data_IF_808905709785
#
_entry.id   IF_808905709785
#
_cell.length_a   1.000
_cell.length_b   1.000
_cell.length_c   1.000
_cell.angle_alpha   90.00
_cell.angle_beta   90.00
_cell.angle_gamma   90.00
#
_symmetry.space_group_name_H-M   'P 1'
#
loop_
_entity.id
_entity.type
_entity.pdbx_description
1 polymer ?
#
# COMPACT_ATOMS: atom_id res chain seq x y z
N UNK A 1 -10.80 12.46 -1.44
CA UNK A 1 -11.19 11.41 -0.85
C UNK A 1 -12.83 10.67 -0.95
N UNK A 2 -13.43 12.03 -0.10
CA UNK A 2 -14.47 12.47 0.18
C UNK A 2 -15.43 12.12 -0.68
N UNK A 3 -14.67 12.84 -2.15
CA UNK A 3 -15.45 12.87 -3.46
C UNK A 3 -16.00 11.31 -4.15
N UNK A 4 -14.91 10.50 -3.99
CA UNK A 4 -14.76 9.25 -4.41
C UNK A 4 -16.03 8.39 -3.67
N UNK A 5 -16.01 8.42 -2.27
CA UNK A 5 -16.68 7.76 -0.97
C UNK A 5 -18.36 8.34 -1.17
N UNK A 6 -18.74 9.64 -1.40
CA UNK A 6 -20.07 10.15 -2.14
C UNK A 6 -20.25 9.97 -3.41
N UNK A 7 -19.37 9.65 -4.49
CA UNK A 7 -20.10 9.17 -5.24
C UNK A 7 -20.24 7.87 -5.86
N UNK A 8 -19.85 7.14 -5.28
CA UNK A 8 -19.98 5.66 -4.75
C UNK A 8 -18.87 4.35 -5.79
N UNK A 9 -18.02 5.73 -5.66
CA UNK A 9 -16.95 4.51 -6.70
C UNK A 9 -16.32 3.85 -5.66
N UNK A 10 -15.62 3.68 -4.41
CA UNK A 10 -15.23 2.98 -3.45
C UNK A 10 -16.29 1.89 -3.43
N UNK A 11 -17.69 1.83 -3.43
CA UNK A 11 -18.60 1.23 -3.01
C UNK A 11 -18.33 -0.22 -4.62
N UNK A 12 -18.34 0.89 -5.99
CA UNK A 12 -18.38 -0.15 -6.80
C UNK A 12 -16.90 -0.70 -7.23
N UNK A 13 -15.58 -0.08 -6.71
CA UNK A 13 -14.94 -0.67 -6.51
C UNK A 13 -14.62 -2.12 -5.65
N UNK A 14 -15.40 -2.09 -4.54
CA UNK A 14 -15.50 -2.94 -3.80
C UNK A 14 -16.37 -4.62 -4.01
N UNK A 15 -17.58 -4.17 -5.12
CA UNK A 15 -18.41 -4.60 -5.87
C UNK A 15 -17.49 -5.73 -6.61
N UNK A 16 -16.41 -4.68 -7.47
CA UNK A 16 -15.78 -5.45 -8.42
C UNK A 16 -14.85 -6.53 -7.85
N UNK A 17 -14.39 -5.97 -6.69
CA UNK A 17 -13.26 -6.56 -6.13
C UNK A 17 -13.99 -7.76 -4.74
N UNK A 18 -15.25 -7.60 -4.60
CA UNK A 18 -15.96 -9.50 -3.73
C UNK A 18 -15.69 -10.55 -4.92
N UNK A 19 -15.89 -9.75 -6.20
CA UNK A 19 -16.00 -11.40 -7.41
C UNK A 19 -14.06 -11.40 -7.75
N UNK A 20 -13.16 -10.75 -7.02
CA UNK A 20 -12.08 -10.67 -7.28
C UNK A 20 -11.35 -12.25 -5.75
N UNK A 21 -12.55 -11.85 -4.82
CA UNK A 21 -11.57 -13.17 -3.47
C UNK A 21 -10.37 -12.54 -3.17
N UNK A 22 -9.55 -13.70 -2.25
CA UNK A 22 -8.27 -13.24 -1.74
C UNK A 22 -7.18 -12.47 -2.54
N UNK A 23 -7.57 -12.66 -3.97
CA UNK A 23 -6.62 -11.57 -4.58
C UNK A 23 -6.63 -9.86 -4.07
N UNK A 24 -7.67 -9.77 -3.95
CA UNK A 24 -7.45 -8.20 -3.65
C UNK A 24 -6.30 -7.81 -1.79
N UNK A 25 -6.16 -8.91 -1.51
CA UNK A 25 -4.93 -8.82 -0.20
C UNK A 25 -4.05 -8.60 -0.89
N UNK A 26 -3.70 -9.23 -2.38
CA UNK A 26 -2.19 -8.48 -3.08
C UNK A 26 -2.19 -7.45 -3.72
N UNK A 27 -3.53 -7.04 -3.20
CA UNK A 27 -3.78 -5.89 -4.28
C UNK A 27 -3.52 -4.58 -3.38
N UNK A 28 -3.68 -4.40 -1.93
CA UNK A 28 -3.80 -4.04 -1.00
C UNK A 28 -2.64 -3.12 -1.09
N UNK A 29 -1.06 -3.67 -0.74
CA UNK A 29 -0.40 -2.97 -0.58
C UNK A 29 -0.09 -2.17 -1.88
N UNK A 30 -0.10 -2.53 -2.67
CA UNK A 30 -0.16 -1.88 -4.15
C UNK A 30 -0.52 -0.61 -3.95
N UNK A 31 -1.59 -0.42 -3.75
CA UNK A 31 -2.56 1.01 -3.54
C UNK A 31 -1.36 1.56 -2.17
N UNK A 32 -1.26 0.88 -1.51
CA UNK A 32 -0.68 2.29 -0.14
C UNK A 32 0.99 2.44 -0.30
N UNK A 33 1.85 1.30 -1.49
CA UNK A 33 2.65 1.84 -1.92
C UNK A 33 2.72 3.67 -3.26
N UNK A 34 1.80 3.31 -3.78
CA UNK A 34 1.54 4.36 -4.73
C UNK A 34 0.75 5.71 -3.96
N UNK A 35 0.51 5.63 -2.70
CA UNK A 35 0.17 6.56 -1.79
C UNK A 35 1.21 7.30 -1.51
N UNK A 36 2.41 6.17 -0.63
CA UNK A 36 3.42 7.10 -0.36
C UNK A 36 4.53 7.33 -1.08
N UNK A 37 4.82 6.98 -2.42
CA UNK A 37 5.43 7.40 -3.34
C UNK A 37 5.12 8.40 -3.96
N UNK A 38 3.47 8.48 -4.04
CA UNK A 38 3.58 10.16 -4.36
C UNK A 38 3.29 11.27 -2.90
N UNK A 39 2.79 10.54 -1.74
CA UNK A 39 2.78 11.44 -0.60
C UNK A 39 4.15 11.98 0.13
N UNK A 40 5.15 10.80 0.10
CA UNK A 40 6.17 10.86 0.65
C UNK A 40 6.38 10.60 1.77
N UNK A 41 5.23 10.75 2.91
CA UNK A 41 4.36 10.00 4.29
C UNK A 41 3.61 9.00 3.87
N UNK A 42 3.55 7.96 5.01
CA UNK A 42 2.28 7.02 5.67
C UNK A 42 1.55 7.37 6.41
N UNK A 43 0.98 8.95 6.77
CA UNK A 43 0.21 9.44 6.96
C UNK A 43 -0.31 10.11 5.74
N UNK A 44 0.32 10.81 5.55
CA UNK A 44 -0.83 10.88 3.76
C UNK A 44 -1.55 9.81 3.18
N UNK A 45 -0.42 8.61 3.24
CA UNK A 45 -1.37 8.05 2.16
C UNK A 45 -2.71 6.77 3.05
N UNK A 46 -2.31 7.02 4.30
CA UNK A 46 -3.37 6.36 5.12
C UNK A 46 -4.48 7.81 5.05
N UNK A 47 -4.50 8.79 5.11
CA UNK A 47 -5.49 9.87 4.78
C UNK A 47 -5.85 9.87 3.14
N UNK A 48 -5.20 9.49 2.27
CA UNK A 48 -5.65 9.72 0.83
C UNK A 48 -6.70 8.05 0.58
N UNK A 49 -5.63 6.87 0.97
CA UNK A 49 -6.50 5.80 1.06
C UNK A 49 -7.00 4.47 2.30
N UNK A 50 -6.59 4.87 2.98
CA UNK A 50 -7.10 3.58 4.45
C UNK A 50 -8.49 4.19 4.15
N UNK A 51 -9.20 5.13 4.07
CA UNK A 51 -10.86 5.19 3.89
C UNK A 51 -11.28 4.01 2.88
N UNK A 52 -10.53 4.04 1.84
CA UNK A 52 -10.98 3.24 0.57
C UNK A 52 -10.55 1.60 0.93
N UNK A 53 -9.47 1.44 1.83
CA UNK A 53 -8.98 0.20 2.10
C UNK A 53 -10.18 -0.14 3.36
N UNK A 54 -10.48 0.14 4.38
CA UNK A 54 -11.80 -0.24 5.41
C UNK A 54 -12.72 -0.15 4.56
N UNK A 55 -13.31 0.54 3.46
CA UNK A 55 -14.42 0.09 3.16
C UNK A 55 -14.34 -1.22 2.32
N UNK A 56 -13.35 -1.37 1.65
CA UNK A 56 -13.07 -2.24 1.08
C UNK A 56 -13.02 -4.05 1.49
N UNK A 57 -12.45 -3.60 2.54
CA UNK A 57 -12.51 -4.76 3.46
C UNK A 57 -13.97 -4.87 4.36
N UNK A 58 -15.02 -3.94 4.40
CA UNK A 58 -15.98 -4.11 4.52
C UNK A 58 -17.22 -5.13 3.78
N UNK A 59 -16.63 -4.35 2.54
CA UNK A 59 -17.70 -5.01 1.34
C UNK A 59 -16.90 -6.61 0.97
N UNK A 60 -15.86 -6.76 0.90
CA UNK A 60 -15.45 -8.09 0.98
C UNK A 60 -15.63 -8.92 2.32
N UNK A 61 -16.23 -8.64 3.44
CA UNK A 61 -16.38 -9.53 4.96
C UNK A 61 -15.25 -10.08 5.35
N UNK A 62 -14.24 -9.20 5.38
CA UNK A 62 -12.81 -9.53 5.65
C UNK A 62 -12.38 -8.53 6.63
N UNK A 63 -11.07 -8.47 7.05
CA UNK A 63 -10.39 -8.15 8.40
C UNK A 63 -10.24 -6.36 7.96
N UNK A 64 -10.66 -5.22 8.31
CA UNK A 64 -10.23 -4.03 7.89
C UNK A 64 -8.78 -3.91 8.99
N UNK A 65 -8.18 -4.26 9.56
CA UNK A 65 -6.95 -4.44 10.43
C UNK A 65 -5.58 -5.31 9.14
N UNK A 66 -6.24 -5.67 8.26
CA UNK A 66 -5.21 -6.90 7.44
C UNK A 66 -5.33 -5.40 6.37
N UNK A 67 -6.27 -4.95 5.87
CA UNK A 67 -5.46 -3.80 4.45
C UNK A 67 -5.60 -2.51 4.97
N UNK A 68 -5.89 -2.01 6.22
CA UNK A 68 -4.93 -1.29 7.24
C UNK A 68 -3.55 -1.52 6.89
N UNK A 69 -2.92 -2.40 7.63
CA UNK A 69 -1.77 -3.06 8.03
C UNK A 69 -1.14 -2.95 6.15
N UNK A 70 -1.88 -4.02 5.60
CA UNK A 70 -1.22 -3.84 4.00
C UNK A 70 -1.19 -2.63 3.20
N UNK A 71 -2.02 -1.92 3.81
CA UNK A 71 -1.46 0.06 3.04
C UNK A 71 -0.22 0.29 3.72
N UNK A 72 -0.40 0.56 4.97
CA UNK A 72 1.03 1.23 5.47
C UNK A 72 2.09 -0.22 5.36
N UNK A 73 2.12 -0.91 5.16
CA UNK A 73 3.04 -1.91 5.05
C UNK A 73 3.78 -1.39 3.45
N UNK A 74 3.06 -1.36 2.71
CA UNK A 74 3.19 -1.20 0.96
C UNK A 74 3.89 0.38 1.28
N UNK A 75 3.27 0.79 2.34
CA UNK A 75 3.40 2.36 2.21
C UNK A 75 5.06 3.03 2.52
N UNK A 76 5.68 2.16 3.50
CA UNK A 76 6.71 2.13 3.88
C UNK A 76 7.15 1.26 2.80
N UNK A 77 7.41 0.89 2.19
CA UNK A 77 7.95 0.10 0.50
C UNK A 77 8.34 1.30 -0.29
N UNK A 78 7.30 2.35 -0.16
CA UNK A 78 7.83 3.27 -1.40
C UNK A 78 8.00 4.16 -0.77
N UNK A 79 8.74 4.49 0.41
CA UNK A 79 9.74 5.80 1.25
C UNK A 79 10.91 5.03 0.33
N UNK A 80 11.45 4.29 0.01
CA UNK A 80 12.34 4.10 -0.54
C UNK A 80 12.94 5.08 -1.82
N UNK A 81 11.22 5.50 -2.74
CA UNK A 81 11.32 5.77 -3.92
C UNK A 81 10.66 7.36 -3.42
N UNK A 82 10.84 7.64 -2.11
CA UNK A 82 9.47 9.03 -2.62
C UNK A 82 10.63 10.12 -2.83
N UNK A 83 10.39 11.02 -3.69
CA UNK A 83 11.62 12.19 -3.94
C UNK A 83 11.63 13.02 -2.44
N UNK A 84 11.32 12.98 -1.65
CA UNK A 84 11.77 13.60 -0.32
C UNK A 84 13.13 12.77 0.32
N UNK A 85 12.80 11.58 0.24
CA UNK A 85 13.64 10.72 0.98
C UNK A 85 14.92 9.77 -0.14
N UNK A 86 14.79 10.20 -1.62
CA UNK A 86 16.04 10.52 -2.31
C UNK A 86 16.85 11.67 -1.95
N UNK A 87 16.02 12.71 -1.86
CA UNK A 87 16.53 13.82 -2.35
C UNK A 87 17.73 14.13 -1.06
N UNK A 88 17.21 13.44 0.42
CA UNK A 88 17.74 13.47 1.68
C UNK A 88 18.84 12.66 1.87
N UNK A 89 18.86 11.40 0.93
CA UNK A 89 19.65 10.22 0.62
C UNK A 89 20.91 10.64 -0.19
N UNK A 90 20.64 11.50 -1.14
CA UNK A 90 22.10 12.00 -2.14
C UNK A 90 22.66 13.63 -1.25
N UNK A 91 21.64 14.25 -0.52
CA UNK A 91 22.21 15.05 0.32
C UNK A 91 23.03 14.70 1.02
N UNK A 92 23.09 13.54 1.70
CA UNK A 92 23.91 12.79 2.71
C UNK A 92 25.56 12.32 2.11
N UNK A 93 25.45 12.06 0.73
CA UNK A 93 26.62 11.52 0.29
C UNK A 93 27.23 12.83 -0.93
N UNK A 94 26.74 13.96 -0.46
CA UNK A 94 27.56 14.96 -1.38
C UNK A 94 27.31 14.79 -2.73
N UNK A 95 26.20 14.65 -3.43
CA UNK A 95 25.53 14.22 -4.65
C UNK A 95 24.33 14.53 -4.83
N UNK A 96 23.79 15.84 -4.34
CA UNK A 96 22.68 16.70 -4.39
C UNK A 96 22.59 16.65 -6.39
N UNK A 97 21.42 16.54 -6.23
CA UNK A 97 21.08 16.19 -7.87
C UNK A 97 21.14 15.17 -8.61
N UNK A 98 21.60 14.10 -7.81
CA UNK A 98 22.02 12.56 -8.82
C UNK A 98 21.11 11.75 -8.13
N UNK A 99 19.63 12.37 -7.84
CA UNK A 99 18.18 11.72 -7.29
C UNK A 99 18.08 10.55 -8.61
N UNK A 100 17.90 10.54 -9.73
CA UNK A 100 17.75 10.11 -10.88
C UNK A 100 18.49 8.61 -10.62
N UNK A 101 19.80 8.72 -10.15
CA UNK A 101 20.94 8.19 -10.16
C UNK A 101 20.34 7.10 -9.03
N UNK A 102 19.84 7.95 -8.03
CA UNK A 102 19.55 7.13 -6.49
C UNK A 102 18.65 5.64 -6.60
N UNK A 103 17.63 6.54 -7.52
CA UNK A 103 16.21 6.26 -7.89
C UNK A 103 16.19 5.12 -8.75
N UNK A 104 17.30 5.05 -9.74
CA UNK A 104 17.14 3.83 -10.74
C UNK A 104 17.18 2.61 -9.85
N UNK A 105 18.80 2.81 -8.79
CA UNK A 105 19.31 1.86 -7.93
C UNK A 105 18.34 1.40 -7.04
N UNK A 106 17.08 1.80 -6.64
CA UNK A 106 16.25 1.47 -5.54
C UNK A 106 15.06 0.95 -5.95
N UNK A 107 14.38 1.32 -7.37
CA UNK A 107 13.48 1.05 -7.69
C UNK A 107 13.69 -0.43 -7.62
N UNK A 108 13.83 -1.02 -7.84
CA UNK A 108 14.25 -2.74 -8.27
C UNK A 108 14.01 -3.01 -6.95
N UNK A 109 14.70 -2.92 -5.98
CA UNK A 109 14.37 -3.44 -4.36
C UNK A 109 13.37 -2.64 -3.72
N UNK A 110 12.68 -1.54 -3.99
CA UNK A 110 11.19 -1.17 -3.66
C UNK A 110 10.14 -1.81 -4.49
N UNK A 111 10.36 -2.38 -5.83
CA UNK A 111 9.22 -3.42 -6.12
C UNK A 111 9.59 -4.76 -5.66
N UNK A 112 11.04 -5.52 -5.90
CA UNK A 112 10.90 -6.80 -5.42
C UNK A 112 10.25 -6.79 -3.99
N UNK A 113 10.47 -5.67 -3.26
CA UNK A 113 10.07 -6.23 -1.63
C UNK A 113 8.92 -5.96 -1.84
N UNK A 114 8.05 -4.96 -2.56
CA UNK A 114 6.85 -4.69 -2.91
C UNK A 114 5.65 -6.05 -3.22
N UNK A 115 6.94 -6.95 -4.28
CA UNK A 115 6.04 -8.38 -4.63
C UNK A 115 5.59 -9.35 -3.21
N UNK A 116 7.00 -9.37 -2.74
CA UNK A 116 6.96 -10.14 -1.47
C UNK A 116 5.81 -9.75 -0.79
N UNK A 117 5.72 -7.94 0.03
CA UNK A 117 4.47 -8.12 0.62
C UNK A 117 3.57 -8.30 0.19
N UNK A 118 2.94 -8.38 -0.86
CA UNK A 118 1.46 -8.60 -1.90
C UNK A 118 1.34 -10.07 -1.65
N UNK A 119 2.25 -10.97 -1.83
CA UNK A 119 2.85 -12.46 -1.61
C UNK A 119 2.53 -12.71 -0.09
N UNK A 120 3.09 -12.10 0.82
CA UNK A 120 2.45 -12.36 1.99
C UNK A 120 1.40 -12.08 2.58
N UNK A 121 0.63 -10.72 2.00
CA UNK A 121 -0.63 -10.21 2.74
C UNK A 121 -1.65 -11.49 1.86
N UNK A 122 -1.64 -11.34 0.71
CA UNK A 122 -2.54 -12.96 0.14
C UNK A 122 -2.68 -13.78 0.85
N UNK A 123 -1.07 -14.81 1.32
CA UNK A 123 -1.17 -16.07 2.23
C UNK A 123 -1.91 -15.14 3.75
N UNK A 124 -1.39 -14.22 4.10
CA UNK A 124 -2.43 -13.94 5.58
C UNK A 124 -3.96 -13.92 5.73
N UNK A 125 -4.56 -13.46 4.27
CA UNK A 125 -5.78 -13.40 3.39
C UNK A 125 -6.34 -15.05 3.28
N UNK A 126 -5.37 -16.08 3.46
CA UNK A 126 -6.10 -17.60 3.16
C UNK A 126 -6.21 -17.93 4.68
N UNK A 127 -6.50 -19.34 4.63
CA UNK A 127 -6.88 -19.86 6.20
C UNK A 127 -5.62 -20.24 6.58
N UNK A 128 -4.55 -20.50 5.89
CA UNK A 128 -3.02 -21.22 6.55
C UNK A 128 -2.08 -19.92 7.45
N UNK A 129 -2.42 -19.13 7.14
CA UNK A 129 -2.38 -17.90 7.91
C UNK A 129 -3.25 -16.55 8.77
N UNK A 130 -4.21 -17.25 8.64
CA UNK A 130 -5.59 -16.27 9.47
C UNK A 130 -5.24 -16.42 11.13
N UNK A 131 -4.36 -17.02 11.52
CA UNK A 131 -4.11 -17.17 13.12
C UNK A 131 -3.45 -15.96 13.29
N UNK A 132 -2.43 -15.01 12.43
CA UNK A 132 -1.53 -13.79 12.71
C UNK A 132 -2.44 -12.48 12.44
N UNK A 133 -3.52 -12.61 12.47
CA UNK A 133 -4.64 -11.49 12.27
C UNK A 133 -5.40 -11.60 13.95
N UNK A 134 -5.66 -10.27 14.73
CA UNK A 134 -6.50 -10.09 15.57
C UNK A 134 -7.48 -10.70 15.35
N UNK A 135 -8.15 -11.86 16.30
CA UNK A 135 -9.66 -11.99 15.99
C UNK A 135 -10.55 -10.86 16.99
N UNK A 136 -10.82 -10.37 16.52
CA UNK A 136 -11.96 -9.18 16.83
C UNK A 136 -13.49 -10.52 16.80
#
# INVERSE_FOLDING_TARGET
AFVMQFSGQTNTLGLFLSKSGGFFAFLAPIVGWFGVAITGTDAGSNQLFGGLQTQAATSLKASPYLFGAANSSGGVLAKMISPQNLAIGTAAIDKVGEEGNLFRKVIGWSVGLLLILCFLVYLQSTPVLSWMLPKV
#
